data_IF_359252429105
#
_entry.id   IF_359252429105
#
_cell.length_a   1.000
_cell.length_b   1.000
_cell.length_c   1.000
_cell.angle_alpha   90.00
_cell.angle_beta   90.00
_cell.angle_gamma   90.00
#
_symmetry.space_group_name_H-M   'P 1'
#
loop_
_entity.id
_entity.type
_entity.pdbx_description
1 polymer ?
#
# COMPACT_ATOMS: atom_id res chain seq x y z
N UNK A 1 -48.57 -85.38 -32.32
CA UNK A 1 -48.46 -84.18 -31.81
C UNK A 1 -47.37 -83.86 -31.70
N UNK A 2 -47.09 -82.67 -32.34
CA UNK A 2 -46.17 -81.80 -32.26
C UNK A 2 -46.23 -80.20 -31.18
N UNK A 3 -45.47 -80.06 -30.40
CA UNK A 3 -45.59 -79.50 -29.78
C UNK A 3 -44.48 -77.81 -30.54
N UNK A 4 -45.15 -76.99 -30.49
CA UNK A 4 -44.10 -75.80 -31.78
C UNK A 4 -43.58 -74.92 -30.55
N UNK A 5 -41.89 -74.96 -30.27
CA UNK A 5 -41.37 -73.54 -29.33
C UNK A 5 -41.27 -72.48 -30.09
N UNK A 6 -41.31 -71.79 -29.67
CA UNK A 6 -41.34 -70.40 -30.22
C UNK A 6 -40.38 -69.51 -29.55
N UNK A 7 -38.77 -69.16 -30.27
CA UNK A 7 -37.95 -68.26 -30.00
C UNK A 7 -38.40 -66.94 -29.49
N UNK A 8 -38.37 -66.47 -28.59
CA UNK A 8 -38.79 -65.20 -28.56
C UNK A 8 -37.42 -64.25 -28.69
N UNK A 9 -36.78 -63.02 -29.39
CA UNK A 9 -35.53 -62.29 -29.78
C UNK A 9 -35.73 -61.32 -28.63
N UNK A 10 -35.05 -61.25 -27.64
CA UNK A 10 -34.64 -60.43 -26.56
C UNK A 10 -33.49 -59.45 -27.53
N UNK A 11 -34.18 -57.72 -27.78
CA UNK A 11 -33.02 -56.79 -28.04
C UNK A 11 -33.02 -56.13 -26.76
N UNK A 12 -31.27 -56.69 -26.53
CA UNK A 12 -30.52 -55.32 -25.49
C UNK A 12 -30.54 -54.59 -26.27
N UNK A 13 -31.19 -53.19 -26.06
CA UNK A 13 -30.42 -51.95 -26.46
C UNK A 13 -29.39 -51.36 -25.09
N UNK A 14 -28.53 -51.32 -25.59
CA UNK A 14 -27.18 -51.13 -24.70
C UNK A 14 -27.35 -49.58 -24.45
N UNK A 15 -27.77 -48.68 -23.86
CA UNK A 15 -28.02 -47.38 -23.82
C UNK A 15 -25.81 -46.60 -23.50
N UNK A 16 -25.80 -46.17 -24.61
CA UNK A 16 -24.18 -45.89 -24.17
C UNK A 16 -24.71 -44.35 -23.62
N UNK A 17 -24.50 -43.84 -22.43
CA UNK A 17 -24.33 -43.23 -21.51
C UNK A 17 -22.82 -42.43 -21.39
N UNK A 18 -22.72 -41.51 -22.88
CA UNK A 18 -21.54 -40.49 -22.98
C UNK A 18 -21.85 -39.35 -21.28
N UNK A 19 -21.29 -39.87 -20.42
CA UNK A 19 -20.99 -39.09 -19.46
C UNK A 19 -19.64 -37.57 -19.93
N UNK A 20 -20.59 -36.60 -20.49
CA UNK A 20 -19.49 -35.46 -20.67
C UNK A 20 -18.84 -35.34 -19.14
N UNK A 21 -18.01 -35.55 -18.57
CA UNK A 21 -17.08 -34.64 -18.08
C UNK A 21 -16.65 -33.56 -17.92
N UNK A 22 -17.02 -32.19 -17.41
CA UNK A 22 -16.24 -30.81 -17.90
C UNK A 22 -14.91 -31.34 -18.28
N UNK A 23 -14.46 -31.35 -19.18
CA UNK A 23 -13.09 -30.67 -19.68
C UNK A 23 -12.67 -29.51 -18.36
N UNK A 24 -11.63 -30.00 -17.37
CA UNK A 24 -11.08 -28.54 -16.66
C UNK A 24 -10.00 -28.62 -17.85
N UNK A 25 -10.74 -27.59 -18.68
CA UNK A 25 -9.54 -27.00 -19.33
C UNK A 25 -8.44 -26.44 -19.16
N UNK A 26 -7.30 -27.03 -19.35
CA UNK A 26 -5.92 -26.70 -19.06
C UNK A 26 -5.34 -25.96 -20.03
N UNK A 27 -5.38 -24.57 -19.67
CA UNK A 27 -4.90 -23.47 -20.28
C UNK A 27 -3.80 -23.86 -21.07
N UNK A 28 -3.40 -23.87 -22.65
CA UNK A 28 -2.26 -24.32 -23.12
C UNK A 28 -1.28 -23.26 -22.07
N UNK A 29 -0.25 -24.02 -21.84
CA UNK A 29 1.19 -23.21 -21.47
C UNK A 29 1.40 -21.88 -22.29
N UNK A 30 1.83 -21.17 -21.98
CA UNK A 30 1.61 -19.63 -22.45
C UNK A 30 3.05 -19.84 -23.24
N UNK A 31 2.92 -19.33 -25.10
CA UNK A 31 4.19 -19.41 -25.88
C UNK A 31 4.59 -18.11 -26.32
N UNK A 32 5.57 -18.24 -26.77
CA UNK A 32 6.11 -17.03 -27.30
C UNK A 32 7.40 -15.94 -26.55
N UNK A 33 7.41 -14.92 -27.13
CA UNK A 33 8.72 -13.91 -26.34
C UNK A 33 7.96 -13.54 -25.15
N UNK A 34 8.52 -13.68 -23.90
CA UNK A 34 8.30 -13.00 -22.57
C UNK A 34 8.12 -11.39 -22.69
N UNK A 35 7.10 -11.45 -21.88
CA UNK A 35 7.10 -10.03 -21.33
C UNK A 35 7.03 -9.78 -19.89
N UNK A 36 8.51 -8.53 -20.35
CA UNK A 36 9.56 -8.61 -19.20
C UNK A 36 8.89 -7.20 -18.24
N UNK A 37 8.77 -7.42 -16.94
CA UNK A 37 8.62 -6.80 -15.74
C UNK A 37 9.73 -6.81 -14.91
N UNK A 38 10.29 -5.66 -14.98
CA UNK A 38 11.46 -4.74 -14.03
C UNK A 38 11.01 -4.81 -12.63
N UNK A 39 11.85 -4.54 -11.74
CA UNK A 39 11.44 -4.00 -10.42
C UNK A 39 13.04 -3.72 -10.08
N UNK A 40 12.94 -2.22 -9.35
CA UNK A 40 14.15 -1.50 -8.99
C UNK A 40 13.98 -1.45 -7.62
N UNK A 41 14.69 -2.14 -6.37
CA UNK A 41 14.35 -1.57 -5.25
C UNK A 41 15.56 -2.58 -4.05
N UNK A 42 14.97 -2.21 -2.40
CA UNK A 42 16.03 -2.71 -1.79
C UNK A 42 15.19 -4.33 -1.79
N UNK A 43 16.34 -4.83 -2.21
CA UNK A 43 16.12 -6.49 -2.02
C UNK A 43 16.17 -7.21 -0.60
N UNK A 44 16.32 -6.69 0.38
CA UNK A 44 17.13 -6.94 1.93
C UNK A 44 15.95 -5.72 2.80
N UNK A 45 15.42 -4.98 1.95
CA UNK A 45 14.11 -4.36 2.70
C UNK A 45 13.30 -5.08 3.42
N UNK A 46 12.62 -4.89 4.68
CA UNK A 46 11.14 -5.37 5.09
C UNK A 46 10.18 -5.25 4.57
N UNK A 47 9.94 -3.84 4.08
CA UNK A 47 8.85 -3.25 3.20
C UNK A 47 9.01 -3.62 1.64
N UNK A 48 10.27 -3.76 0.98
CA UNK A 48 10.38 -4.00 -0.52
C UNK A 48 10.41 -5.49 -0.47
N UNK A 49 11.13 -6.46 0.41
CA UNK A 49 11.10 -8.12 0.06
C UNK A 49 10.05 -8.83 -0.25
N UNK A 50 8.52 -8.09 0.42
CA UNK A 50 7.27 -9.08 0.49
C UNK A 50 7.28 -8.48 -0.90
N UNK A 51 7.06 -7.48 -1.02
CA UNK A 51 6.47 -6.97 -2.52
C UNK A 51 7.02 -7.32 -3.72
N UNK A 52 8.33 -7.77 -3.96
CA UNK A 52 8.89 -8.54 -4.56
C UNK A 52 8.40 -10.46 -4.55
N UNK A 53 8.29 -10.69 -3.43
CA UNK A 53 7.90 -11.75 -3.26
C UNK A 53 6.69 -12.39 -3.86
N UNK A 54 5.55 -11.37 -3.32
CA UNK A 54 4.01 -11.33 -3.88
C UNK A 54 3.59 -10.91 -5.36
N UNK A 55 4.80 -9.97 -5.70
CA UNK A 55 4.15 -9.92 -7.30
C UNK A 55 5.06 -11.25 -8.11
N UNK A 56 6.04 -12.00 -7.63
CA UNK A 56 6.30 -13.34 -8.23
C UNK A 56 5.27 -14.23 -8.16
N UNK A 57 4.70 -13.99 -7.01
CA UNK A 57 3.16 -15.06 -7.00
C UNK A 57 2.37 -15.02 -7.83
N UNK A 58 2.35 -13.46 -8.28
CA UNK A 58 1.07 -12.97 -9.41
C UNK A 58 1.36 -13.91 -10.68
N UNK A 59 2.53 -13.17 -10.77
CA UNK A 59 3.33 -13.77 -12.17
C UNK A 59 3.63 -15.41 -12.45
N UNK A 60 3.53 -16.00 -11.54
CA UNK A 60 3.22 -17.10 -11.70
C UNK A 60 2.03 -18.05 -12.02
N UNK A 61 0.96 -17.78 -11.28
CA UNK A 61 -0.47 -17.63 -11.20
C UNK A 61 -0.70 -17.74 -13.07
N UNK A 62 -0.51 -15.93 -12.85
CA UNK A 62 -0.62 -15.59 -14.50
C UNK A 62 -0.32 -16.32 -15.75
N UNK A 63 0.76 -16.98 -15.37
CA UNK A 63 1.70 -18.26 -16.39
C UNK A 63 1.46 -18.95 -16.50
N UNK A 64 0.70 -19.76 -14.94
CA UNK A 64 0.10 -21.30 -14.91
C UNK A 64 -1.54 -20.85 -15.57
N UNK A 65 -1.86 -20.15 -15.78
CA UNK A 65 -3.70 -19.61 -16.36
C UNK A 65 -3.45 -19.35 -17.81
N UNK A 66 -2.42 -19.25 -18.56
CA UNK A 66 -1.93 -19.13 -19.71
C UNK A 66 -1.21 -18.10 -20.26
N UNK A 67 -0.86 -17.03 -19.57
CA UNK A 67 -0.09 -15.90 -19.68
C UNK A 67 -1.22 -14.74 -19.69
N UNK A 68 -0.31 -13.74 -20.44
CA UNK A 68 -1.19 -12.68 -21.29
C UNK A 68 -1.10 -12.50 -22.59
N UNK A 69 -2.22 -12.62 -23.18
CA UNK A 69 -2.63 -13.08 -24.57
C UNK A 69 -1.69 -14.22 -25.04
N UNK A 70 -1.61 -15.23 -24.53
CA UNK A 70 -0.72 -16.39 -24.71
C UNK A 70 0.79 -16.03 -24.70
N UNK A 71 1.32 -14.82 -24.01
CA UNK A 71 2.17 -14.94 -23.59
C UNK A 71 3.08 -14.89 -21.86
N UNK A 72 3.40 -15.56 -21.68
CA UNK A 72 4.46 -15.90 -20.73
C UNK A 72 5.05 -14.43 -19.66
N UNK A 73 5.06 -13.85 -18.56
CA UNK A 73 5.08 -12.98 -18.11
C UNK A 73 6.53 -13.52 -17.68
N UNK A 74 8.21 -12.16 -17.76
CA UNK A 74 9.08 -13.05 -16.82
C UNK A 74 9.43 -11.61 -15.99
N UNK A 75 9.27 -12.03 -14.83
CA UNK A 75 9.94 -11.18 -13.59
C UNK A 75 11.54 -10.94 -13.34
N UNK A 76 12.62 -9.57 -13.39
CA UNK A 76 13.19 -9.53 -13.23
C UNK A 76 13.89 -8.07 -12.25
N UNK A 77 14.41 -8.77 -11.17
CA UNK A 77 14.94 -8.01 -10.13
C UNK A 77 16.09 -7.10 -10.14
N UNK A 78 16.55 -6.00 -9.83
CA UNK A 78 17.70 -5.30 -10.24
C UNK A 78 17.90 -4.66 -8.53
N UNK A 79 18.42 -5.25 -7.56
CA UNK A 79 18.58 -4.26 -6.40
C UNK A 79 19.41 -3.17 -6.54
N UNK A 80 18.89 -2.00 -5.94
CA UNK A 80 19.29 -0.73 -5.65
C UNK A 80 19.92 -0.23 -4.55
N UNK A 81 20.10 -1.66 -3.59
CA UNK A 81 20.35 -1.27 -1.99
C UNK A 81 20.11 0.76 -1.64
N UNK A 82 19.31 0.72 -1.83
CA UNK A 82 18.66 1.86 -1.18
C UNK A 82 19.46 3.50 -1.88
N UNK A 83 20.58 3.13 -2.87
CA UNK A 83 21.10 3.73 -4.09
C UNK A 83 20.70 4.54 -5.22
N UNK A 84 20.65 5.96 -5.00
CA UNK A 84 20.25 6.88 -6.33
C UNK A 84 20.79 6.23 -8.15
N UNK A 85 22.30 5.94 -7.54
CA UNK A 85 23.24 5.83 -8.76
C UNK A 85 23.12 3.95 -9.26
N UNK A 86 22.90 3.50 -8.00
CA UNK A 86 22.10 1.99 -8.51
C UNK A 86 20.73 1.95 -8.88
N UNK A 87 19.55 2.56 -8.82
CA UNK A 87 18.42 2.60 -9.56
C UNK A 87 18.77 2.60 -10.52
N UNK A 88 19.41 3.84 -11.27
CA UNK A 88 19.34 4.36 -12.45
C UNK A 88 19.92 3.37 -13.18
N UNK A 89 21.23 2.66 -12.90
CA UNK A 89 21.79 1.90 -13.48
C UNK A 89 20.78 0.48 -13.48
N UNK A 90 20.20 0.12 -12.53
CA UNK A 90 19.28 -0.97 -12.54
C UNK A 90 17.86 -0.95 -13.41
N UNK A 91 17.58 0.25 -13.55
CA UNK A 91 16.81 0.65 -14.24
C UNK A 91 17.03 0.83 -16.01
N UNK A 92 18.37 1.48 -16.18
CA UNK A 92 18.70 1.06 -17.78
C UNK A 92 18.99 -0.48 -17.91
N UNK A 93 19.64 -1.26 -17.24
CA UNK A 93 19.37 -2.69 -17.38
C UNK A 93 18.51 -3.34 -17.56
N UNK A 94 17.83 -2.96 -17.18
CA UNK A 94 16.17 -3.37 -17.39
C UNK A 94 15.51 -3.43 -18.93
N UNK A 95 15.87 -1.78 -19.38
CA UNK A 95 15.36 -1.49 -20.30
C UNK A 95 16.29 -1.84 -21.46
N UNK A 96 17.46 -1.63 -21.77
CA UNK A 96 18.35 -1.95 -22.28
C UNK A 96 18.65 -3.48 -23.06
N UNK A 97 18.80 -4.48 -21.79
CA UNK A 97 18.95 -5.32 -22.05
C UNK A 97 18.15 -6.74 -22.01
N UNK A 98 17.29 -6.35 -20.67
CA UNK A 98 16.05 -7.03 -20.36
C UNK A 98 14.84 -7.06 -21.13
N UNK A 99 15.06 -5.76 -22.15
CA UNK A 99 13.68 -4.79 -22.91
C UNK A 99 12.76 -5.04 -22.09
N UNK A 100 12.40 -4.49 -20.51
CA UNK A 100 11.53 -4.37 -19.81
C UNK A 100 10.03 -3.38 -20.30
N UNK A 101 9.00 -3.92 -20.58
CA UNK A 101 7.64 -3.43 -21.01
C UNK A 101 7.51 -2.42 -19.75
N UNK A 102 7.41 -2.88 -18.44
CA UNK A 102 6.84 -2.46 -17.21
C UNK A 102 8.05 -2.36 -16.23
N UNK A 103 8.18 -1.06 -15.49
CA UNK A 103 9.49 -0.90 -14.55
C UNK A 103 8.96 -0.51 -13.30
N UNK A 104 9.11 -1.28 -12.21
CA UNK A 104 8.56 -1.05 -10.74
C UNK A 104 10.23 -0.19 -10.16
N UNK A 105 9.84 1.09 -9.61
CA UNK A 105 10.91 2.07 -8.97
C UNK A 105 10.36 1.90 -7.46
N UNK A 106 10.87 1.54 -6.44
CA UNK A 106 10.83 1.55 -5.19
C UNK A 106 12.17 2.18 -4.66
N UNK A 107 11.96 3.25 -3.78
CA UNK A 107 12.62 4.06 -2.76
C UNK A 107 11.92 5.34 -2.61
N UNK A 108 13.02 6.01 -1.83
CA UNK A 108 12.67 7.45 -1.20
C UNK A 108 12.28 8.19 -2.62
N UNK A 109 11.39 9.62 -2.32
CA UNK A 109 11.46 10.09 -4.00
C UNK A 109 12.22 10.66 -4.67
N UNK A 110 13.46 11.18 -4.09
CA UNK A 110 14.65 11.33 -4.78
C UNK A 110 15.44 10.76 -5.15
N UNK A 111 15.46 9.66 -4.73
CA UNK A 111 15.46 8.10 -5.83
C UNK A 111 14.73 7.73 -7.48
N UNK A 112 13.53 8.10 -7.06
CA UNK A 112 12.61 7.81 -7.93
C UNK A 112 12.79 8.79 -9.12
N UNK A 113 12.82 10.24 -8.90
CA UNK A 113 13.13 11.43 -8.89
C UNK A 113 14.05 10.84 -9.94
N UNK A 114 15.30 10.97 -9.58
CA UNK A 114 16.32 10.83 -10.74
C UNK A 114 16.56 9.32 -11.41
N UNK A 115 15.11 8.19 -11.40
CA UNK A 115 15.20 7.28 -11.89
C UNK A 115 14.16 7.50 -13.63
N UNK A 116 13.38 8.61 -12.65
CA UNK A 116 12.51 9.26 -13.65
C UNK A 116 12.82 9.86 -14.96
N UNK A 117 14.15 10.76 -14.58
CA UNK A 117 14.53 11.85 -15.57
C UNK A 117 15.64 10.50 -16.38
N UNK A 118 16.29 9.89 -15.95
CA UNK A 118 17.29 8.57 -16.56
C UNK A 118 16.01 8.05 -17.88
N UNK A 119 14.92 7.78 -16.71
CA UNK A 119 14.05 7.16 -18.49
C UNK A 119 13.67 7.78 -18.84
N UNK A 120 12.95 8.90 -18.83
CA UNK A 120 12.63 9.84 -19.58
C UNK A 120 13.61 9.97 -21.19
N UNK A 121 15.16 10.16 -20.80
CA UNK A 121 16.26 10.22 -21.58
C UNK A 121 15.88 9.49 -22.91
N UNK A 122 15.71 7.92 -21.88
CA UNK A 122 15.99 6.70 -22.97
C UNK A 122 14.32 6.48 -23.50
N UNK A 123 13.31 6.79 -23.30
CA UNK A 123 12.37 6.51 -23.55
C UNK A 123 11.44 6.14 -25.06
N UNK A 124 12.20 7.30 -26.13
CA UNK A 124 12.11 6.84 -27.26
C UNK A 124 12.62 5.96 -27.85
N UNK A 125 13.99 5.50 -27.23
CA UNK A 125 14.72 4.11 -27.70
C UNK A 125 14.34 3.46 -26.90
N UNK A 126 13.79 3.10 -25.96
CA UNK A 126 13.19 1.81 -25.17
C UNK A 126 12.20 2.52 -24.79
N UNK A 127 10.29 2.01 -25.30
CA UNK A 127 9.37 2.46 -25.26
C UNK A 127 8.76 1.27 -23.99
N UNK A 128 8.21 2.10 -22.66
CA UNK A 128 8.37 1.31 -21.54
C UNK A 128 7.16 2.25 -20.84
N UNK A 129 6.35 1.92 -19.51
CA UNK A 129 5.72 1.77 -18.40
C UNK A 129 6.73 2.11 -17.47
N UNK A 130 6.84 2.85 -16.30
CA UNK A 130 7.45 3.18 -15.71
C UNK A 130 6.50 3.14 -13.79
N UNK A 131 6.50 2.89 -13.08
CA UNK A 131 5.52 2.48 -12.01
C UNK A 131 6.36 2.77 -10.44
N UNK A 132 5.73 3.89 -10.18
CA UNK A 132 6.68 4.09 -8.67
C UNK A 132 5.71 3.79 -7.17
N UNK A 133 7.08 2.69 -6.74
CA UNK A 133 5.91 1.82 -5.46
C UNK A 133 6.45 2.33 -4.29
N UNK A 134 5.52 2.93 -3.67
CA UNK A 134 5.53 3.59 -2.74
C UNK A 134 6.36 5.15 -2.45
N UNK A 135 6.95 6.27 -3.15
CA UNK A 135 7.40 7.28 -2.98
C UNK A 135 6.39 8.42 -3.29
N UNK A 136 5.88 9.32 -1.84
CA UNK A 136 4.96 10.08 -1.72
C UNK A 136 4.75 11.76 -2.51
N UNK A 137 6.71 11.90 -2.88
CA UNK A 137 6.81 13.26 -3.26
C UNK A 137 6.08 13.30 -4.56
N UNK A 138 5.50 14.54 -4.29
CA UNK A 138 4.21 15.24 -5.63
C UNK A 138 4.60 15.51 -7.07
N UNK A 139 6.67 15.85 -6.47
CA UNK A 139 7.01 15.97 -8.02
C UNK A 139 7.30 15.32 -8.79
N UNK A 140 7.14 13.81 -8.50
CA UNK A 140 7.08 12.50 -9.28
C UNK A 140 5.91 12.75 -10.47
N UNK A 141 4.39 13.24 -10.10
CA UNK A 141 3.27 13.35 -10.89
C UNK A 141 3.13 14.58 -11.30
N UNK A 142 3.42 15.77 -10.65
CA UNK A 142 3.54 17.27 -11.39
C UNK A 142 4.57 17.25 -12.41
N UNK A 143 5.04 16.65 -12.53
CA UNK A 143 6.37 16.76 -13.96
C UNK A 143 5.63 15.87 -15.17
N UNK A 144 4.66 15.13 -14.65
CA UNK A 144 3.91 14.21 -15.92
C UNK A 144 3.06 14.70 -15.88
N UNK A 145 1.97 15.98 -15.19
CA UNK A 145 1.71 16.96 -15.93
C UNK A 145 2.04 18.63 -16.64
N UNK A 146 3.16 18.57 -16.20
CA UNK A 146 3.69 19.94 -16.85
C UNK A 146 4.58 19.77 -18.09
N UNK A 147 5.31 18.60 -18.32
CA UNK A 147 5.73 17.79 -19.27
C UNK A 147 5.16 16.44 -19.72
N UNK A 148 3.82 16.39 -19.82
CA UNK A 148 3.22 15.43 -20.65
C UNK A 148 3.99 14.72 -21.11
N UNK A 149 4.56 14.71 -22.93
CA UNK A 149 5.06 14.31 -23.41
C UNK A 149 6.22 13.66 -22.93
N UNK A 150 7.05 14.33 -21.96
CA UNK A 150 8.29 13.89 -21.52
C UNK A 150 8.02 12.68 -20.74
N UNK A 151 6.82 12.67 -19.59
CA UNK A 151 6.90 12.35 -18.43
C UNK A 151 5.63 10.93 -18.22
N UNK A 152 4.97 11.25 -20.12
CA UNK A 152 3.48 10.47 -20.10
C UNK A 152 3.61 8.96 -19.15
N UNK A 153 4.52 8.67 -19.63
CA UNK A 153 5.00 6.79 -19.37
C UNK A 153 4.82 6.79 -17.58
N UNK A 154 5.03 7.95 -17.02
CA UNK A 154 5.44 7.58 -15.59
C UNK A 154 3.83 7.52 -14.54
N UNK A 155 4.12 6.63 -13.46
CA UNK A 155 2.57 6.64 -12.81
C UNK A 155 2.72 6.38 -11.30
N UNK A 156 2.45 6.71 -10.44
CA UNK A 156 2.62 6.16 -9.24
C UNK A 156 1.29 5.22 -8.55
N UNK A 157 1.80 4.16 -7.72
CA UNK A 157 0.95 3.26 -7.10
C UNK A 157 0.68 3.77 -6.33
N UNK A 158 0.63 5.02 -5.20
CA UNK A 158 0.80 5.35 -4.05
C UNK A 158 -0.06 6.70 -4.50
N UNK A 159 -0.61 7.25 -3.14
CA UNK A 159 -1.14 8.57 -2.84
C UNK A 159 -0.06 9.40 -2.67
N UNK A 160 -0.30 10.90 -3.30
CA UNK A 160 0.61 11.98 -3.11
C UNK A 160 0.67 12.44 -1.29
N UNK A 161 1.63 13.24 -0.50
CA UNK A 161 1.68 13.90 0.50
C UNK A 161 0.52 14.00 0.96
N UNK A 162 -0.64 15.47 0.28
CA UNK A 162 -1.98 16.04 0.53
C UNK A 162 -2.47 14.90 0.80
N UNK A 163 -2.95 13.62 -0.01
CA UNK A 163 -3.77 12.42 0.13
C UNK A 163 -3.43 12.05 1.59
N UNK A 164 -2.09 11.75 2.38
CA UNK A 164 -1.81 11.48 3.82
C UNK A 164 -2.08 12.32 4.76
N UNK A 165 -1.79 13.58 4.38
CA UNK A 165 -1.89 14.55 5.38
C UNK A 165 -4.04 14.61 5.33
N UNK A 166 -4.49 14.66 4.60
CA UNK A 166 -6.01 14.24 4.64
C UNK A 166 -6.57 13.37 5.52
N UNK A 167 -6.04 11.94 4.93
CA UNK A 167 -6.59 10.80 5.91
C UNK A 167 -5.93 10.88 7.07
N UNK A 168 -4.78 11.40 7.49
CA UNK A 168 -4.42 11.53 8.94
C UNK A 168 -5.30 12.34 9.69
N UNK A 169 -5.48 14.22 8.75
CA UNK A 169 -5.87 14.85 9.42
C UNK A 169 -7.30 14.37 9.95
N UNK A 170 -8.24 13.46 9.01
CA UNK A 170 -9.73 12.71 9.56
C UNK A 170 -9.51 12.13 10.51
N UNK A 171 -8.95 10.94 10.44
CA UNK A 171 -8.88 9.68 11.54
C UNK A 171 -7.93 10.39 13.04
N UNK A 172 -6.99 11.04 13.06
CA UNK A 172 -6.44 12.20 13.99
C UNK A 172 -7.43 13.32 14.67
N UNK A 173 -7.65 14.00 13.55
CA UNK A 173 -8.73 15.37 13.88
C UNK A 173 -10.13 15.13 14.12
N UNK A 174 -10.64 14.30 13.08
CA UNK A 174 -12.37 14.05 13.26
C UNK A 174 -12.52 13.33 14.60
N UNK A 175 -11.68 12.42 14.62
CA UNK A 175 -12.27 11.19 15.53
C UNK A 175 -11.32 11.37 17.37
N UNK A 176 -10.28 11.88 17.20
CA UNK A 176 -9.94 12.28 18.97
C UNK A 176 -11.20 12.35 19.78
N UNK A 177 -12.10 12.77 19.81
CA UNK A 177 -12.97 13.54 20.93
C UNK A 177 -13.08 11.88 21.04
N UNK A 178 -13.78 11.13 20.16
CA UNK A 178 -13.88 9.93 21.26
C UNK A 178 -13.29 8.75 21.69
N UNK A 179 -11.87 9.04 20.84
CA UNK A 179 -10.31 8.41 21.14
C UNK A 179 -10.24 9.04 22.81
N UNK A 180 -10.34 10.12 23.18
CA UNK A 180 -10.34 11.05 24.55
C UNK A 180 -11.10 11.84 24.87
N UNK A 181 -12.45 11.24 25.54
CA UNK A 181 -13.55 11.58 26.16
C UNK A 181 -13.07 12.67 27.30
N UNK A 182 -12.08 12.36 27.74
CA UNK A 182 -11.63 13.73 28.76
C UNK A 182 -11.03 14.90 28.10
N UNK A 183 -10.73 14.67 27.40
CA UNK A 183 -10.50 15.87 26.27
C UNK A 183 -8.53 15.57 25.62
N UNK A 184 -8.44 16.24 24.84
CA UNK A 184 -7.37 16.17 24.37
C UNK A 184 -6.58 17.81 24.17
N UNK A 185 -5.91 18.28 25.25
CA UNK A 185 -5.79 19.97 24.82
C UNK A 185 -4.05 19.67 24.62
N UNK A 186 -3.09 19.08 24.91
CA UNK A 186 -1.46 19.02 24.39
C UNK A 186 -1.36 17.89 23.47
N UNK A 187 -0.28 18.10 22.77
CA UNK A 187 -0.02 16.89 21.91
C UNK A 187 1.74 16.97 22.02
N UNK A 188 2.55 15.91 21.54
CA UNK A 188 4.09 15.91 20.82
C UNK A 188 4.00 15.44 19.84
N UNK A 189 4.67 16.14 18.53
CA UNK A 189 5.16 15.50 17.53
C UNK A 189 6.42 15.20 16.94
N UNK A 190 6.41 13.85 16.40
CA UNK A 190 7.77 13.43 15.84
C UNK A 190 7.43 13.25 14.52
N UNK A 191 8.62 13.32 13.62
CA UNK A 191 8.76 13.77 12.14
C UNK A 191 9.96 12.87 11.81
N UNK A 192 10.12 12.04 10.81
CA UNK A 192 11.05 11.21 10.27
C UNK A 192 11.38 12.59 9.57
N UNK A 193 12.88 12.58 9.53
CA UNK A 193 13.81 13.68 8.78
C UNK A 193 14.00 13.53 7.45
N UNK A 194 12.90 13.09 6.80
CA UNK A 194 13.04 13.09 5.08
C UNK A 194 12.36 14.25 4.34
N UNK A 195 12.80 14.17 3.08
CA UNK A 195 11.65 15.21 2.26
C UNK A 195 10.79 15.04 2.12
N UNK A 196 10.02 14.08 1.95
CA UNK A 196 8.73 13.88 2.33
C UNK A 196 7.21 14.44 3.47
N UNK A 197 8.34 14.76 4.19
CA UNK A 197 7.49 15.19 5.50
C UNK A 197 7.66 16.50 5.64
N UNK A 198 8.54 17.29 5.18
CA UNK A 198 8.38 19.05 4.46
C UNK A 198 6.97 18.89 4.34
N UNK A 199 6.61 18.42 3.54
CA UNK A 199 5.58 19.13 3.09
C UNK A 199 4.24 19.21 4.07
N UNK A 200 4.16 18.35 5.38
CA UNK A 200 3.19 18.77 6.43
C UNK A 200 4.04 18.98 7.47
N UNK A 201 4.93 19.94 7.85
CA UNK A 201 5.66 20.86 8.45
C UNK A 201 5.91 21.69 7.99
N UNK A 202 6.00 22.12 6.40
CA UNK A 202 6.08 23.66 5.78
C UNK A 202 4.40 24.23 5.60
N UNK A 203 3.86 22.92 5.42
CA UNK A 203 2.05 23.29 4.51
C UNK A 203 2.66 23.17 3.35
N UNK A 204 1.10 23.19 2.69
CA UNK A 204 1.05 23.49 1.14
C UNK A 204 0.33 24.77 0.59
N UNK A 205 0.98 25.70 0.69
CA UNK A 205 -0.13 26.89 0.15
C UNK A 205 -0.90 26.82 -0.89
N UNK A 206 -0.67 26.27 -2.06
CA UNK A 206 -0.76 26.12 -3.59
C UNK A 206 -2.14 25.02 -3.58
N UNK A 207 -2.42 23.94 -2.38
CA UNK A 207 -3.35 23.27 -1.89
C UNK A 207 -4.29 23.99 -0.49
N UNK A 208 -3.95 24.92 -0.28
CA UNK A 208 -4.71 25.93 1.42
C UNK A 208 -4.42 25.09 2.53
N UNK A 209 -3.11 23.93 2.54
CA UNK A 209 -3.13 23.08 3.57
C UNK A 209 -1.78 23.90 4.67
N UNK A 210 -2.25 24.02 5.64
CA UNK A 210 -1.32 25.07 6.51
C UNK A 210 -0.22 23.84 6.96
N UNK A 211 0.52 24.34 7.51
CA UNK A 211 1.58 22.81 8.46
C UNK A 211 0.47 22.21 9.30
N UNK A 212 1.32 21.43 9.70
CA UNK A 212 0.10 19.83 10.44
C UNK A 212 -0.19 20.54 11.78
N UNK A 213 1.56 21.67 12.44
CA UNK A 213 0.73 21.71 14.26
C UNK A 213 -0.12 23.28 13.79
N UNK A 214 -0.24 24.25 12.90
CA UNK A 214 -0.88 24.93 13.10
C UNK A 214 -2.36 24.65 12.79
N UNK A 215 -2.78 24.11 11.67
CA UNK A 215 -4.26 23.06 11.49
C UNK A 215 -4.38 22.49 12.73
N UNK A 216 -3.88 21.64 13.90
CA UNK A 216 -3.95 21.01 15.12
C UNK A 216 -4.82 22.10 16.15
N UNK A 217 -3.52 22.98 16.34
CA UNK A 217 -3.86 24.05 16.97
C UNK A 217 -5.61 24.68 16.60
N UNK A 218 -5.15 25.14 15.42
CA UNK A 218 -6.50 26.30 15.02
C UNK A 218 -7.72 25.67 14.72
N UNK A 219 -7.44 24.52 14.18
CA UNK A 219 -9.06 23.69 13.47
C UNK A 219 -9.64 22.57 15.02
N UNK A 220 -8.52 22.23 15.80
CA UNK A 220 -8.93 20.92 17.08
C UNK A 220 -8.73 21.72 18.42
N UNK A 221 -8.07 22.69 18.39
CA UNK A 221 -7.83 23.67 19.41
C UNK A 221 -7.04 22.58 20.53
N UNK A 222 -5.69 21.82 19.71
CA UNK A 222 -4.61 20.99 20.77
C UNK A 222 -3.06 21.83 20.54
N UNK A 223 -3.02 22.01 21.63
CA UNK A 223 -1.67 22.64 21.24
C UNK A 223 -0.27 21.62 21.12
N UNK A 224 0.81 21.95 20.17
CA UNK A 224 1.49 21.31 19.81
C UNK A 224 2.79 21.59 21.22
N UNK A 225 3.02 20.65 21.88
CA UNK A 225 4.18 21.60 23.57
C UNK A 225 5.34 20.57 22.90
N UNK A 226 5.64 19.75 22.08
CA UNK A 226 6.99 19.55 21.81
C UNK A 226 6.66 19.26 20.25
N UNK A 227 7.92 19.80 19.49
CA UNK A 227 8.11 19.02 17.66
C UNK A 227 9.63 18.57 17.83
N UNK A 228 9.62 17.92 17.00
CA UNK A 228 11.14 17.46 16.29
C UNK A 228 11.81 16.67 15.24
N UNK A 229 12.11 16.89 14.41
CA UNK A 229 12.12 15.77 13.31
C UNK A 229 13.42 15.27 13.91
N UNK A 230 13.43 14.03 13.47
CA UNK A 230 14.28 12.60 13.70
C UNK A 230 15.05 12.52 12.65
N UNK A 231 16.17 11.98 12.64
CA UNK A 231 16.88 10.66 12.23
C UNK A 231 16.21 9.43 11.66
N UNK A 232 16.18 8.76 10.41
CA UNK A 232 15.24 7.58 10.05
C UNK A 232 15.89 6.56 11.21
N UNK A 233 17.19 6.27 11.03
CA UNK A 233 17.84 5.41 11.76
C UNK A 233 19.10 6.14 12.96
N UNK A 234 19.03 5.40 13.61
CA UNK A 234 20.23 5.39 14.97
C UNK A 234 19.64 7.08 15.93
N UNK A 235 18.23 6.90 16.22
CA UNK A 235 17.97 8.18 16.92
C UNK A 235 18.00 7.32 18.04
N UNK A 236 18.39 8.15 19.60
CA UNK A 236 18.36 7.84 20.70
C UNK A 236 17.39 8.41 21.55
N UNK A 237 15.75 7.47 21.63
CA UNK A 237 14.49 7.96 21.73
C UNK A 237 14.44 8.56 22.86
N UNK A 238 15.42 7.61 24.22
CA UNK A 238 14.94 7.99 25.47
C UNK A 238 15.47 9.55 25.64
N UNK A 239 15.99 10.10 25.20
CA UNK A 239 16.40 11.62 26.22
C UNK A 239 15.14 12.69 25.42
N UNK A 240 14.92 11.87 24.36
CA UNK A 240 13.46 13.25 23.95
C UNK A 240 12.43 12.60 24.42
N UNK A 241 11.86 11.28 24.65
CA UNK A 241 10.32 10.92 25.24
C UNK A 241 10.65 11.47 26.65
N UNK A 242 11.72 11.33 27.11
CA UNK A 242 11.72 12.26 28.73
C UNK A 242 11.67 13.83 28.90
N UNK A 243 12.24 14.27 27.61
CA UNK A 243 11.75 15.94 27.63
C UNK A 243 10.15 15.55 27.05
N UNK A 244 9.57 14.99 26.04
CA UNK A 244 7.87 14.84 26.16
C UNK A 244 7.30 14.30 27.48
N UNK A 245 7.56 13.78 28.33
CA UNK A 245 7.13 13.64 29.49
C UNK A 245 6.86 14.61 30.21
N UNK A 246 7.96 15.63 30.04
CA UNK A 246 8.35 16.75 30.99
C UNK A 246 7.04 18.18 30.62
N UNK A 247 6.71 17.71 29.21
CA UNK A 247 5.81 19.05 28.59
C UNK A 247 4.74 19.10 29.06
N UNK A 248 3.97 17.95 29.73
CA UNK A 248 2.38 17.39 29.59
C UNK A 248 1.59 16.54 28.56
N UNK A 249 2.61 16.71 27.70
CA UNK A 249 1.44 15.99 26.36
C UNK A 249 0.91 14.63 26.49
N UNK A 250 -0.25 15.16 26.14
CA UNK A 250 -1.36 13.83 26.24
C UNK A 250 -1.41 12.68 24.87
N UNK A 251 -0.44 13.12 24.23
CA UNK A 251 -0.70 12.17 23.09
C UNK A 251 0.89 12.66 21.76
N UNK A 252 1.67 11.04 21.76
CA UNK A 252 2.52 11.66 20.96
C UNK A 252 2.00 11.27 19.44
N UNK A 253 2.07 12.24 18.51
CA UNK A 253 1.81 11.82 17.19
C UNK A 253 3.10 11.63 16.56
N UNK A 254 3.60 10.51 15.67
CA UNK A 254 5.08 10.16 15.14
C UNK A 254 4.65 9.54 13.58
N UNK A 255 5.18 10.65 12.91
CA UNK A 255 5.34 10.46 11.41
C UNK A 255 6.03 10.10 10.81
N UNK A 256 6.24 8.64 9.87
CA UNK A 256 7.44 7.80 9.69
C UNK A 256 7.46 6.89 8.87
N UNK A 257 8.05 6.47 8.30
CA UNK A 257 8.04 5.51 6.66
C UNK A 257 8.76 4.23 7.22
N UNK A 258 9.06 2.98 6.26
CA UNK A 258 9.51 2.29 6.42
C UNK A 258 11.14 2.25 6.43
N UNK A 259 11.49 3.31 6.46
CA UNK A 259 13.13 3.56 6.07
C UNK A 259 13.47 3.91 7.87
N UNK A 260 12.29 4.50 8.51
CA UNK A 260 12.46 4.83 10.54
C UNK A 260 12.70 3.60 11.00
N UNK A 261 13.58 3.30 12.10
CA UNK A 261 13.76 2.23 13.13
C UNK A 261 12.61 2.75 13.95
N UNK A 262 11.23 2.22 13.87
CA UNK A 262 9.95 2.53 14.60
C UNK A 262 9.98 1.02 15.78
N UNK A 263 10.83 0.21 15.68
CA UNK A 263 11.06 -0.90 16.66
C UNK A 263 11.87 -0.34 18.16
N UNK A 264 12.75 0.05 17.31
CA UNK A 264 13.33 1.01 18.59
C UNK A 264 12.66 1.95 19.15
N UNK A 265 11.84 2.93 18.77
CA UNK A 265 11.10 4.20 19.00
C UNK A 265 10.09 3.62 20.49
N UNK A 266 9.73 2.32 19.80
CA UNK A 266 8.44 1.50 20.44
C UNK A 266 9.25 0.69 21.66
N UNK A 267 10.19 0.35 21.68
CA UNK A 267 11.04 0.37 22.83
C UNK A 267 11.34 0.66 23.75
N UNK A 268 11.94 1.86 23.35
CA UNK A 268 12.70 2.87 24.14
C UNK A 268 10.87 3.92 25.07
N UNK A 269 10.00 3.77 24.44
CA UNK A 269 8.63 4.37 24.61
C UNK A 269 8.31 3.60 25.62
N UNK A 270 8.33 2.36 25.71
CA UNK A 270 7.80 1.24 27.07
C UNK A 270 8.50 1.67 28.41
N UNK A 271 9.96 1.67 28.08
CA UNK A 271 10.44 1.85 29.26
C UNK A 271 11.09 3.27 29.46
N UNK A 272 10.19 3.98 28.93
CA UNK A 272 10.55 5.23 29.47
C UNK A 272 9.21 5.96 30.12
N UNK A 273 9.84 7.33 30.80
CA UNK A 273 8.58 8.34 31.33
C UNK A 273 7.36 8.38 30.60
N UNK A 274 7.86 8.45 29.34
CA UNK A 274 6.30 8.27 28.66
C UNK A 274 5.36 7.63 28.08
N UNK A 275 5.59 6.54 28.73
CA UNK A 275 4.76 4.78 27.93
C UNK A 275 3.30 4.73 28.46
N UNK A 276 3.33 5.80 29.43
CA UNK A 276 1.63 5.90 29.58
C UNK A 276 0.79 7.19 28.19
N UNK A 277 1.53 8.10 28.12
CA UNK A 277 1.46 8.86 26.76
C UNK A 277 1.00 7.85 25.58
N UNK A 278 -0.38 7.79 25.13
CA UNK A 278 -0.68 7.31 23.37
C UNK A 278 0.21 7.45 22.48
N UNK A 279 0.25 6.64 21.84
CA UNK A 279 1.20 7.16 20.55
C UNK A 279 0.33 6.82 19.38
N UNK A 280 -0.07 7.70 18.28
CA UNK A 280 -0.12 7.15 17.14
C UNK A 280 0.85 7.40 16.19
N UNK A 281 1.30 5.86 15.55
CA UNK A 281 2.57 6.37 14.93
C UNK A 281 1.74 5.61 13.54
N UNK A 282 1.92 6.39 12.44
CA UNK A 282 2.25 6.65 11.28
C UNK A 282 3.10 6.18 10.60
N UNK A 283 2.76 4.85 9.52
CA UNK A 283 3.84 4.59 8.54
C UNK A 283 5.13 3.26 9.14
N UNK A 284 5.40 2.66 8.45
CA UNK A 284 6.58 1.98 8.81
C UNK A 284 6.41 0.52 9.23
N UNK A 285 6.88 -0.43 9.58
CA UNK A 285 6.88 -1.63 10.70
C UNK A 285 6.03 -1.83 11.57
N UNK A 286 5.45 -0.47 11.63
CA UNK A 286 3.83 -0.75 12.65
C UNK A 286 2.80 -1.12 11.85
N UNK A 287 2.56 -1.32 10.76
CA UNK A 287 1.85 -1.79 10.04
C UNK A 287 1.78 -2.76 9.71
N UNK A 288 2.62 -3.58 10.25
CA UNK A 288 2.02 -5.48 10.21
C UNK A 288 2.18 -5.92 11.37
N UNK A 289 1.46 -6.84 11.86
CA UNK A 289 1.47 -7.63 13.04
C UNK A 289 2.70 -8.17 13.50
N UNK A 290 3.92 -8.26 12.76
CA UNK A 290 5.23 -8.88 12.76
C UNK A 290 5.65 -7.77 13.89
N UNK A 291 5.14 -6.42 14.06
CA UNK A 291 5.25 -5.54 15.04
C UNK A 291 5.33 -5.74 16.26
N UNK A 292 4.42 -6.62 16.78
CA UNK A 292 4.62 -7.37 18.17
C UNK A 292 5.67 -7.97 18.13
N UNK A 293 5.81 -8.87 17.62
CA UNK A 293 7.30 -9.58 17.94
C UNK A 293 8.42 -8.86 17.67
N UNK A 294 8.86 -7.98 16.83
CA UNK A 294 9.72 -7.05 16.71
C UNK A 294 9.98 -6.18 18.09
N UNK A 295 9.30 -6.05 18.58
CA UNK A 295 9.12 -4.75 19.46
C UNK A 295 9.24 -5.64 20.84
N UNK A 296 8.38 -7.31 20.98
CA UNK A 296 8.50 -8.04 21.97
C UNK A 296 7.47 -7.51 23.07
N UNK A 297 6.76 -6.98 22.48
CA UNK A 297 5.23 -6.74 23.11
C UNK A 297 5.35 -5.28 23.24
N UNK A 298 6.66 -4.66 23.32
CA UNK A 298 6.32 -2.92 23.85
C UNK A 298 5.76 -2.17 23.34
N UNK A 299 4.89 -2.40 21.79
CA UNK A 299 4.26 -1.40 21.19
C UNK A 299 2.72 -1.70 21.40
N UNK A 300 2.60 -2.26 22.80
CA UNK A 300 1.40 -2.53 23.14
C UNK A 300 0.53 -1.17 23.72
N UNK A 301 -1.06 -0.78 23.13
CA UNK A 301 -1.41 0.28 23.05
C UNK A 301 -0.98 1.56 22.24
N UNK A 302 0.14 1.34 21.39
CA UNK A 302 -0.19 2.23 19.58
C UNK A 302 -1.38 1.77 18.90
N UNK A 303 -1.22 2.68 18.21
CA UNK A 303 -2.57 3.08 17.31
C UNK A 303 -1.64 3.05 15.71
N UNK A 304 -1.80 2.57 14.85
CA UNK A 304 -1.61 2.91 13.75
C UNK A 304 -2.24 2.13 12.51
N UNK A 305 -1.98 2.21 11.45
CA UNK A 305 -2.66 1.49 10.01
C UNK A 305 -2.33 -0.13 10.06
N UNK A 306 -3.27 -0.49 9.47
CA UNK A 306 -3.36 -2.13 9.25
C UNK A 306 -4.07 -2.31 8.41
N UNK A 307 -2.84 -3.16 7.05
CA UNK A 307 -3.52 -3.48 6.60
C UNK A 307 -3.67 -5.43 6.35
N UNK A 308 -2.95 -5.87 7.45
CA UNK A 308 -3.27 -7.26 7.77
C UNK A 308 -4.29 -7.70 8.73
N UNK A 309 -5.38 -7.31 7.71
CA UNK A 309 -7.06 -7.66 8.40
C UNK A 309 -7.77 -8.79 7.71
N UNK A 310 -8.41 -9.40 8.38
CA UNK A 310 -9.07 -10.24 8.50
C UNK A 310 -10.80 -9.75 7.86
N UNK A 311 -10.46 -8.32 8.19
CA UNK A 311 -11.88 -7.77 7.57
C UNK A 311 -12.20 -7.86 5.87
N UNK A 312 -13.09 -8.70 5.79
CA UNK A 312 -13.52 -8.30 4.24
C UNK A 312 -13.75 -6.90 3.36
N UNK A 313 -12.61 -6.44 2.83
CA UNK A 313 -12.78 -4.66 2.52
C UNK A 313 -13.50 -4.71 1.33
N UNK A 314 -13.06 -5.91 0.44
CA UNK A 314 -13.65 -5.93 -0.71
C UNK A 314 -13.76 -7.97 -0.71
N UNK A 315 -14.16 -8.26 -2.10
CA UNK A 315 -14.78 -9.69 -1.88
C UNK A 315 -13.30 -10.60 -2.33
N UNK A 316 -11.92 -9.72 -2.53
CA UNK A 316 -10.54 -10.16 -2.91
C UNK A 316 -9.72 -10.03 -1.63
N UNK A 317 -10.46 -9.46 -0.37
CA UNK A 317 -9.20 -9.23 0.88
C UNK A 317 -8.97 -10.67 1.89
N UNK A 318 -10.09 -10.94 1.36
CA UNK A 318 -10.20 -12.79 2.27
C UNK A 318 -9.09 -13.60 1.68
N UNK A 319 -9.10 -13.81 0.14
CA UNK A 319 -8.38 -14.86 -0.77
C UNK A 319 -7.15 -14.14 -0.73
N UNK A 320 -6.86 -12.67 -0.78
CA UNK A 320 -5.04 -12.38 -1.22
C UNK A 320 -5.05 -12.50 0.55
N UNK A 321 -5.49 -12.50 1.24
CA UNK A 321 -4.47 -12.84 2.82
C UNK A 321 -4.35 -14.22 3.07
N UNK A 322 -5.43 -15.31 2.67
CA UNK A 322 -5.18 -16.38 2.74
C UNK A 322 -4.42 -16.85 1.98
N UNK A 323 -4.14 -16.61 0.62
CA UNK A 323 -3.28 -16.77 -0.57
C UNK A 323 -1.52 -16.56 0.20
N UNK A 324 -1.32 -15.09 0.79
CA UNK A 324 0.05 -14.55 1.32
C UNK A 324 0.61 -15.46 2.15
N UNK A 325 -0.88 -15.79 3.60
CA UNK A 325 -0.51 -16.19 4.28
C UNK A 325 -0.02 -18.01 4.16
N UNK A 326 -0.36 -18.50 3.21
CA UNK A 326 0.29 -19.74 2.48
C UNK A 326 1.92 -20.20 1.95
N UNK A 327 2.09 -18.69 1.15
CA UNK A 327 3.52 -18.20 0.59
C UNK A 327 3.95 -17.73 1.86
N UNK A 328 3.48 -17.54 3.01
CA UNK A 328 4.62 -17.09 4.06
C UNK A 328 5.03 -15.40 3.60
N UNK A 329 4.27 -14.94 3.72
CA UNK A 329 4.20 -13.79 2.49
C UNK A 329 3.61 -12.32 3.97
N UNK A 330 4.35 -11.65 4.61
CA UNK A 330 3.74 -10.79 5.63
C UNK A 330 2.30 -10.28 4.41
N UNK A 331 1.84 -9.72 5.61
CA UNK A 331 0.45 -8.72 4.07
C UNK A 331 0.32 -7.14 4.68
N UNK A 332 1.08 -6.19 4.35
CA UNK A 332 1.17 -4.81 4.37
C UNK A 332 0.77 -4.41 3.14
N UNK A 333 0.27 -3.40 3.49
CA UNK A 333 0.02 -2.36 2.24
C UNK A 333 0.15 -2.67 1.43
N UNK A 334 1.67 -2.42 1.12
CA UNK A 334 2.67 -2.30 -0.59
C UNK A 334 2.08 -3.64 -0.86
N UNK A 335 2.35 -4.90 0.01
CA UNK A 335 2.24 -6.01 -0.72
C UNK A 335 1.15 -6.52 -1.18
N UNK A 336 -0.34 -5.66 -0.78
CA UNK A 336 -1.39 -5.71 -1.40
C UNK A 336 -1.30 -5.25 -2.62
N UNK A 337 -0.73 -3.98 -2.77
CA UNK A 337 -0.31 -3.02 -3.80
C UNK A 337 0.19 -3.76 -4.97
N UNK A 338 1.17 -4.76 -4.23
CA UNK A 338 2.44 -5.11 -5.48
C UNK A 338 1.50 -6.73 -6.20
N UNK A 339 0.65 -7.53 -5.54
CA UNK A 339 0.05 -8.51 -5.92
C UNK A 339 -1.04 -7.54 -7.15
N UNK A 340 -1.46 -6.87 -6.90
CA UNK A 340 -3.10 -6.37 -7.63
C UNK A 340 -2.21 -5.26 -8.84
N UNK A 341 -1.44 -5.22 -8.92
CA UNK A 341 -0.45 -4.23 -10.14
C UNK A 341 0.03 -5.15 -11.12
N UNK A 342 0.40 -6.03 -10.81
CA UNK A 342 0.67 -7.54 -12.09
C UNK A 342 -0.91 -7.67 -12.71
N UNK A 343 -1.74 -7.85 -11.99
CA UNK A 343 -2.87 -8.09 -12.44
C UNK A 343 -3.57 -6.79 -13.10
N UNK A 344 -3.06 -5.96 -12.69
CA UNK A 344 -3.27 -4.42 -13.11
C UNK A 344 -2.76 -4.56 -14.54
N UNK A 345 -1.68 -4.52 -14.83
CA UNK A 345 -0.68 -4.53 -15.90
C UNK A 345 -0.72 -5.84 -16.68
N UNK A 346 -1.69 -6.97 -16.38
CA UNK A 346 -2.47 -8.07 -17.34
C UNK A 346 -3.51 -7.33 -18.05
N UNK A 347 -4.65 -6.56 -17.57
CA UNK A 347 -5.36 -6.19 -17.81
C UNK A 347 -5.19 -4.79 -18.76
N UNK A 348 -4.18 -4.13 -18.08
CA UNK A 348 -3.71 -3.13 -19.30
C UNK A 348 -3.02 -3.43 -20.41
N UNK A 349 -2.66 -4.51 -20.91
CA UNK A 349 -1.75 -5.36 -22.03
C UNK A 349 -2.98 -5.88 -22.70
N UNK A 350 -3.82 -6.28 -21.89
CA UNK A 350 -5.11 -7.14 -22.74
C UNK A 350 -5.79 -5.89 -23.40
N UNK A 351 -6.26 -4.81 -23.10
CA UNK A 351 -7.09 -3.69 -23.30
C UNK A 351 -6.35 -3.13 -24.41
N UNK A 352 -4.69 -2.88 -23.83
CA UNK A 352 -4.21 -1.91 -25.17
C UNK A 352 -3.90 -3.21 -26.52
N UNK A 353 -4.63 -4.42 -26.07
CA UNK A 353 -4.01 -5.48 -27.78
C UNK A 353 -2.67 -5.96 -27.34
N UNK A 354 -1.93 -5.92 -26.17
CA UNK A 354 -0.71 -6.39 -27.08
C UNK A 354 0.71 -4.88 -26.12
N UNK A 355 1.68 -5.30 -26.22
CA UNK A 355 2.69 -4.38 -25.64
C UNK A 355 3.87 -3.58 -26.36
N UNK A 356 3.31 -3.45 -28.21
CA UNK A 356 4.22 -3.04 -29.30
C UNK A 356 3.81 -1.32 -29.46
N UNK A 357 2.66 -0.61 -28.74
CA UNK A 357 2.57 0.28 -29.09
C UNK A 357 2.14 0.95 -27.44
N UNK A 358 3.54 1.62 -27.04
CA UNK A 358 2.93 2.17 -25.52
C UNK A 358 2.54 3.58 -25.58
N UNK A 359 1.80 4.62 -26.47
CA UNK A 359 0.49 5.27 -26.30
C UNK A 359 -0.62 4.03 -26.36
N UNK A 360 -0.90 2.96 -26.92
CA UNK A 360 -2.26 2.58 -26.06
C UNK A 360 -1.32 1.79 -24.71
N UNK A 361 -0.73 1.49 -24.42
CA UNK A 361 -0.52 1.32 -22.85
C UNK A 361 -0.74 2.16 -22.04
N UNK A 362 -0.20 3.46 -22.19
CA UNK A 362 -0.19 4.55 -22.02
C UNK A 362 -2.13 4.80 -21.77
N UNK A 363 -2.57 4.73 -22.37
CA UNK A 363 -4.14 5.23 -22.77
C UNK A 363 -4.76 4.17 -21.84
N UNK A 364 -4.19 2.70 -21.76
CA UNK A 364 -5.11 1.86 -21.25
C UNK A 364 -4.73 2.04 -19.51
N UNK A 365 -3.60 2.25 -18.89
CA UNK A 365 -3.25 2.92 -17.60
C UNK A 365 -4.08 4.07 -17.07
N UNK A 366 -4.18 5.02 -18.09
CA UNK A 366 -5.52 5.94 -17.40
C UNK A 366 -6.76 5.49 -17.28
N UNK A 367 -7.31 4.37 -18.14
CA UNK A 367 -8.34 4.01 -18.74
C UNK A 367 -9.43 2.81 -17.66
N UNK A 368 -8.22 1.86 -17.49
CA UNK A 368 -8.60 0.61 -16.63
C UNK A 368 -8.50 1.15 -15.54
N UNK A 369 -10.16 0.46 -14.86
CA UNK A 369 -10.11 0.17 -13.47
C UNK A 369 -10.31 -1.26 -13.05
N UNK A 370 -10.19 -1.69 -11.90
CA UNK A 370 -10.05 -2.58 -11.36
C UNK A 370 -10.74 -2.85 -9.79
N UNK A 371 -11.00 -3.96 -9.20
CA UNK A 371 -11.29 -3.95 -7.27
C UNK A 371 -10.28 -5.13 -7.44
N UNK A 372 -9.49 -4.62 -6.19
CA UNK A 372 -8.55 -5.63 -5.12
C UNK A 372 -9.06 -5.44 -4.17
N UNK A 373 -8.12 -6.21 -3.05
CA UNK A 373 -8.12 -6.56 -1.68
C UNK A 373 -8.10 -5.69 -0.79
N UNK A 374 -7.49 -4.25 -1.08
CA UNK A 374 -8.17 -2.62 -0.41
C UNK A 374 -9.02 -1.87 -1.02
N UNK A 375 -9.48 -2.45 -2.21
CA UNK A 375 -10.60 -1.42 -2.53
C UNK A 375 -10.36 -1.05 -4.25
N UNK A 376 -10.99 -0.36 -5.01
CA UNK A 376 -10.48 -0.07 -6.63
C UNK A 376 -9.35 0.40 -7.25
N UNK A 377 -8.52 -0.19 -8.09
CA UNK A 377 -7.49 0.47 -8.54
C UNK A 377 -7.78 1.26 -9.36
N UNK A 378 -7.37 2.39 -9.66
CA UNK A 378 -7.46 3.26 -11.08
C UNK A 378 -6.20 4.49 -11.37
N UNK A 379 -5.88 4.86 -11.93
CA UNK A 379 -4.93 6.00 -12.06
C UNK A 379 -6.14 7.08 -11.85
N UNK A 380 -5.37 8.70 -11.59
CA UNK A 380 -6.56 9.85 -12.04
C UNK A 380 -6.08 10.72 -13.42
N UNK A 381 -6.57 10.73 -13.59
CA UNK A 381 -6.74 11.04 -14.82
C UNK A 381 -7.04 12.55 -15.05
N UNK A 382 -8.11 13.36 -14.18
CA UNK A 382 -7.94 14.70 -14.16
C UNK A 382 -6.64 15.52 -14.01
N UNK A 383 -6.49 16.41 -14.57
CA UNK A 383 -5.08 17.70 -14.96
C UNK A 383 -5.25 18.02 -13.37
N UNK A 384 -5.47 17.86 -12.16
CA UNK A 384 -5.21 17.81 -11.11
C UNK A 384 -4.13 17.85 -10.22
N UNK A 385 -2.70 18.56 -10.10
CA UNK A 385 -1.99 18.70 -9.31
C UNK A 385 -2.37 18.42 -7.92
N UNK A 386 -1.62 17.27 -6.87
CA UNK A 386 -0.05 16.50 -7.51
C UNK A 386 -1.12 15.46 -7.55
N UNK A 387 -2.04 15.03 -7.93
CA UNK A 387 -2.84 13.81 -8.13
C UNK A 387 -2.61 12.84 -9.50
N UNK A 388 -2.48 13.83 -10.30
CA UNK A 388 -2.70 13.12 -11.93
C UNK A 388 -1.46 11.79 -12.04
N UNK A 389 -1.94 10.77 -12.62
CA UNK A 389 -0.86 9.51 -13.05
C UNK A 389 -1.04 8.92 -11.27
N UNK A 390 -1.43 9.47 -10.28
CA UNK A 390 -1.51 8.60 -8.69
C UNK A 390 -2.77 7.74 -8.84
N UNK A 391 -2.44 6.83 -8.05
CA UNK A 391 -3.74 5.87 -7.84
C UNK A 391 -4.10 6.09 -7.06
N UNK A 392 -5.11 7.44 -7.10
CA UNK A 392 -5.61 7.89 -6.23
C UNK A 392 -6.82 8.73 -7.22
N UNK A 393 -8.41 8.83 -6.44
CA UNK A 393 -9.60 9.86 -6.65
C UNK A 393 -9.66 10.75 -6.47
N UNK A 394 -9.42 11.51 -7.13
CA UNK A 394 -9.86 13.09 -6.70
C UNK A 394 -11.25 13.63 -6.88
N UNK A 395 -12.15 14.27 -5.91
CA UNK A 395 -13.31 15.13 -6.31
C UNK A 395 -13.00 16.76 -6.68
N UNK A 396 -12.94 16.74 -7.45
CA UNK A 396 -12.49 18.26 -8.38
C UNK A 396 -12.83 19.10 -7.29
N UNK A 397 -14.15 19.18 -6.66
CA UNK A 397 -14.74 20.27 -5.93
C UNK A 397 -13.99 20.45 -4.20
N UNK A 398 -13.57 19.22 -4.28
CA UNK A 398 -12.52 18.60 -2.85
C UNK A 398 -11.50 18.00 -3.05
N UNK A 399 -10.27 18.67 -4.13
CA UNK A 399 -9.11 17.76 -3.82
C UNK A 399 -8.41 17.02 -2.77
N UNK A 400 -9.04 17.57 -1.50
CA UNK A 400 -8.02 17.35 -0.24
C UNK A 400 -8.87 15.97 0.24
N UNK A 401 -10.11 15.77 -0.14
CA UNK A 401 -10.93 14.65 0.31
C UNK A 401 -10.31 13.28 -0.86
N UNK A 402 -9.12 12.86 -0.98
CA UNK A 402 -8.72 11.98 -1.65
C UNK A 402 -9.41 10.49 -1.68
N UNK A 403 -9.59 10.25 -0.66
CA UNK A 403 -10.37 9.17 -1.08
C UNK A 403 -11.70 8.85 -1.07
N UNK A 404 -11.19 8.72 -2.71
CA UNK A 404 -12.97 8.50 -3.35
C UNK A 404 -13.69 6.90 -2.90
N UNK A 405 -14.91 6.79 -2.50
CA UNK A 405 -15.88 5.54 -1.62
C UNK A 405 -15.22 4.66 -2.40
N UNK A 406 -14.28 3.25 -1.84
CA UNK A 406 -13.85 2.63 -1.97
C UNK A 406 -12.31 2.38 -2.87
N UNK A 407 -11.38 3.79 -3.32
CA UNK A 407 -10.46 3.39 -3.86
C UNK A 407 -9.23 2.54 -3.15
N UNK A 408 -9.50 3.17 -1.76
CA UNK A 408 -8.12 3.20 -0.82
C UNK A 408 -8.81 2.78 0.68
N UNK A 409 -8.61 1.61 0.98
CA UNK A 409 -9.07 1.36 2.27
C UNK A 409 -8.09 0.99 3.45
N UNK A 410 -7.72 1.82 4.43
CA UNK A 410 -7.09 1.76 5.32
C UNK A 410 -7.77 1.28 6.65
N UNK A 411 -7.54 0.35 7.04
CA UNK A 411 -7.63 -0.16 8.65
C UNK A 411 -6.77 0.83 9.63
N UNK A 412 -7.39 1.54 10.80
CA UNK A 412 -6.57 2.03 11.82
C UNK A 412 -7.01 0.89 12.85
N UNK A 413 -5.61 0.62 13.51
CA UNK A 413 -6.06 -0.26 14.73
C UNK A 413 -5.13 0.14 15.71
N UNK A 414 -5.39 -0.39 17.21
CA UNK A 414 -4.55 -0.55 18.33
C UNK A 414 -4.01 -1.74 18.85
N UNK A 415 -2.87 -1.75 19.06
CA UNK A 415 -2.03 -3.18 20.05
C UNK A 415 -2.37 -3.73 20.68
N UNK A 416 -3.55 -4.53 21.09
CA UNK A 416 -3.68 -5.29 22.41
C UNK A 416 -2.75 -6.48 22.81
N UNK A 417 -2.79 -7.00 24.00
CA UNK A 417 -2.04 -8.19 24.58
C UNK A 417 -2.08 -9.36 23.54
N UNK A 418 -0.76 -9.46 23.45
CA UNK A 418 -0.85 -11.02 22.68
C UNK A 418 -0.89 -10.63 21.06
N UNK A 419 -0.61 -9.44 20.76
CA UNK A 419 -0.43 -8.66 19.60
C UNK A 419 -1.91 -8.60 18.51
N UNK A 420 -2.78 -8.70 19.05
CA UNK A 420 -4.12 -8.14 18.72
C UNK A 420 -4.47 -6.94 18.14
N UNK A 421 -5.07 -7.00 17.25
CA UNK A 421 -5.38 -5.29 16.86
C UNK A 421 -6.86 -5.69 17.34
N UNK A 422 -6.76 -4.22 17.81
CA UNK A 422 -8.46 -3.97 18.24
C UNK A 422 -8.57 -2.91 17.12
N UNK A 423 -9.72 -2.81 16.01
CA UNK A 423 -9.43 -1.43 14.86
C UNK A 423 -10.52 -0.72 15.74
N UNK A 424 -10.11 0.83 15.18
CA UNK A 424 -10.87 2.10 15.46
C UNK A 424 -11.83 2.37 14.25
N UNK A 425 -11.60 1.76 13.13
CA UNK A 425 -12.58 2.32 12.16
C UNK A 425 -11.34 2.65 10.93
N UNK A 426 -11.50 3.18 9.93
CA UNK A 426 -10.91 3.30 8.52
C UNK A 426 -10.38 4.98 8.47
N UNK A 427 -9.32 5.06 7.55
CA UNK A 427 -8.52 6.31 7.25
C UNK A 427 -9.51 7.84 6.46
N UNK A 428 -10.70 7.38 6.31
CA UNK A 428 -11.77 8.53 5.94
C UNK A 428 -12.93 8.00 6.28
N UNK A 429 -14.06 9.25 6.00
CA UNK A 429 -15.71 9.07 6.46
C UNK A 429 -16.10 8.35 5.54
N UNK A 430 -16.00 7.92 4.30
CA UNK A 430 -16.63 6.49 3.53
C UNK A 430 -16.22 5.97 3.40
N UNK A 431 -15.63 5.32 4.62
CA UNK A 431 -15.11 4.08 4.59
C UNK A 431 -15.55 3.83 6.15
N UNK A 432 -16.33 4.52 6.97
CA UNK A 432 -17.01 3.43 8.34
C UNK A 432 -17.83 2.84 8.24
N UNK A 433 -18.25 2.96 6.88
CA UNK A 433 -19.75 1.74 7.20
C UNK A 433 -19.23 0.36 6.94
N UNK A 434 -18.12 0.42 6.57
CA UNK A 434 -17.24 -0.91 6.32
C UNK A 434 -16.41 -1.41 7.83
N UNK A 435 -16.45 -0.49 8.58
CA UNK A 435 -16.10 -0.94 9.84
C UNK A 435 -17.32 -0.98 10.88
N UNK A 436 -18.54 -0.76 10.04
CA UNK A 436 -19.66 -0.63 11.38
C UNK A 436 -19.82 -2.53 11.77
N UNK A 437 -19.67 -2.49 12.98
CA UNK A 437 -19.66 -3.91 13.97
C UNK A 437 -17.66 -4.68 13.86
N UNK A 438 -17.02 -3.57 13.20
CA UNK A 438 -15.50 -4.41 13.17
C UNK A 438 -14.67 -3.38 14.61
N UNK A 439 -15.13 -2.13 14.54
CA UNK A 439 -14.78 -1.06 15.74
C UNK A 439 -14.77 0.03 15.44
N UNK A 440 -14.57 1.28 16.40
CA UNK A 440 -14.80 2.56 16.44
C UNK A 440 -13.73 2.84 17.46
N UNK A 441 -14.05 4.65 16.77
CA UNK A 441 -12.75 5.39 18.06
C UNK A 441 -13.09 5.05 19.44
N UNK A 442 -14.30 5.32 19.77
CA UNK A 442 -14.11 4.95 21.42
C UNK A 442 -14.09 3.59 22.02
N UNK A 443 -13.86 2.54 20.65
CA UNK A 443 -12.75 1.25 21.14
C UNK A 443 -11.46 1.51 21.82
N UNK A 444 -11.41 2.60 21.81
CA UNK A 444 -9.33 3.06 21.82
C UNK A 444 -9.24 2.67 23.48
N UNK A 445 -8.14 2.58 23.81
CA UNK A 445 -7.76 1.82 25.58
C UNK A 445 -6.73 2.22 25.78
N UNK A 446 -6.59 3.48 26.92
CA UNK A 446 -5.37 3.95 27.09
C UNK A 446 -4.03 3.00 27.55
N UNK A 447 -2.99 3.05 27.10
CA UNK A 447 -1.87 2.11 27.33
C UNK A 447 -1.70 1.52 28.89
N UNK A 448 -2.10 2.88 29.77
CA UNK A 448 -1.75 2.16 31.18
C UNK A 448 -3.05 1.44 31.27
N UNK A 449 -4.09 1.61 30.70
CA UNK A 449 -5.16 0.30 31.47
C UNK A 449 -5.24 -0.96 30.80
N UNK A 450 -4.31 -0.61 29.73
CA UNK A 450 -4.02 -2.13 28.89
C UNK A 450 -2.86 -2.80 29.56
N UNK A 451 -2.12 -2.01 30.47
CA UNK A 451 -0.85 -2.84 31.03
C UNK A 451 -1.31 -3.67 32.92
N UNK A 452 -2.19 -2.48 33.19
CA UNK A 452 -3.38 -2.95 34.24
C UNK A 452 -3.75 -4.60 34.18
N UNK A 453 -4.30 -4.74 32.64
CA UNK A 453 -5.30 -5.75 32.55
C UNK A 453 -4.65 -6.80 31.87
N UNK A 454 -2.97 -6.56 31.56
CA UNK A 454 -2.07 -8.06 31.70
C UNK A 454 -1.63 -8.25 32.78
N UNK A 455 -1.77 -8.06 34.15
CA UNK A 455 -1.44 -8.18 35.36
C UNK A 455 -1.72 -8.68 36.09
N UNK A 456 -3.79 -9.45 35.35
CA UNK A 456 -4.96 -10.16 36.17
C UNK A 456 -4.73 -11.14 35.35
#
# INVERSE_FOLDING_TARGET
>A
MIKRLRFGLFVVAVLSLTLCLPSTGMSAAPSGEPIVIGYVGMVLSPGTRPCMAIQKVAVDEINAAGGVLGRPLKYVIADNKGATSLSVEGARRLLMEEKAKFIFVEGRTEICLAAQENAAAMFKDYPHIMIFNGPMGRELTDRVLDEYEKYKFCFRDWDPEPSHYAQQRYFWGETWKDRFPKGLTKMAILWEDLEWTKPWRDGMPDLNLPPWEEMVEKDYGVKVVYSKAVKPRGTMYLPILQQIAGTGAQQIFYVSSWFTDTESFAKQWADSAARDIPVDLYGGVSQTSDFWKLTGGKCLGMVGSFTECRIPLTEKTIPFVEMATKHQIPTQIHVHLAYADVYFIKKVIETAGGTDNVDKLIKAMETVETTYSLGKMAYETKKIKPYFHSKVRVDPADPQHTTYPGVFIQPIGQFHNGGKIQYLGGSCKENEPIFKGVGKPSDFVMPAELRKRDKK
#
